data_IF_551900444177
#
_entry.id   IF_551900444177
#
_cell.length_a   1.000
_cell.length_b   1.000
_cell.length_c   1.000
_cell.angle_alpha   90.00
_cell.angle_beta   90.00
_cell.angle_gamma   90.00
#
_symmetry.space_group_name_H-M   'P 1'
#
loop_
_entity.id
_entity.type
_entity.pdbx_description
1 polymer ?
#
# COMPACT_ATOMS: atom_id res chain seq x y z
N UNK A 1 48.22 -14.97 5.34
CA UNK A 1 49.40 -14.97 6.41
C UNK A 1 48.16 -14.84 7.61
N UNK A 2 49.16 -15.71 8.69
CA UNK A 2 48.61 -16.22 10.15
C UNK A 2 48.64 -14.60 11.03
N UNK A 3 47.53 -14.18 11.52
CA UNK A 3 47.30 -13.76 12.12
C UNK A 3 47.54 -13.71 13.93
N UNK A 4 47.94 -12.69 14.56
CA UNK A 4 48.27 -12.10 15.95
C UNK A 4 47.00 -12.23 16.67
N UNK A 5 47.11 -12.93 17.87
CA UNK A 5 46.12 -12.50 18.69
C UNK A 5 45.76 -10.68 19.07
N UNK A 6 46.23 -9.75 19.07
CA UNK A 6 46.22 -8.36 19.10
C UNK A 6 45.76 -8.08 17.86
N UNK A 7 46.31 -8.83 16.23
CA UNK A 7 45.78 -8.17 14.53
C UNK A 7 44.21 -8.84 14.92
N UNK A 8 44.19 -9.84 15.17
CA UNK A 8 42.83 -10.36 15.16
C UNK A 8 41.94 -9.14 16.02
N UNK A 9 42.09 -9.17 17.41
CA UNK A 9 41.25 -7.74 17.98
C UNK A 9 40.99 -6.74 17.44
N UNK A 10 42.31 -5.91 16.81
CA UNK A 10 42.28 -4.97 15.39
C UNK A 10 41.06 -5.21 14.72
N UNK A 11 40.97 -6.11 14.07
CA UNK A 11 40.21 -6.52 12.91
C UNK A 11 38.64 -6.73 13.02
N UNK A 12 38.76 -7.43 14.41
CA UNK A 12 37.10 -7.82 15.23
C UNK A 12 36.79 -6.16 14.99
N UNK A 13 37.49 -5.13 16.12
CA UNK A 13 36.85 -3.96 16.42
C UNK A 13 36.53 -3.27 15.31
N UNK A 14 37.27 -3.53 14.15
CA UNK A 14 37.11 -2.68 12.70
C UNK A 14 35.62 -2.97 12.27
N UNK A 15 35.38 -4.65 12.23
CA UNK A 15 34.08 -4.89 11.80
C UNK A 15 33.15 -4.65 12.79
N UNK A 16 33.12 -4.44 13.96
CA UNK A 16 32.24 -4.17 15.15
C UNK A 16 31.66 -2.73 14.90
N UNK A 17 32.76 -1.64 13.93
CA UNK A 17 32.89 -0.39 13.98
C UNK A 17 31.86 -0.26 12.97
N UNK A 18 32.20 -1.16 11.89
CA UNK A 18 31.03 -0.86 10.89
C UNK A 18 29.49 -1.31 10.90
N UNK A 19 29.53 -2.13 11.92
CA UNK A 19 28.01 -2.12 12.23
C UNK A 19 27.28 -1.19 13.27
N UNK A 20 28.20 -0.15 13.87
CA UNK A 20 27.67 0.89 14.05
C UNK A 20 27.59 1.64 12.68
N UNK A 21 27.98 2.02 11.79
CA UNK A 21 28.26 2.86 10.44
C UNK A 21 26.74 2.05 9.69
N UNK A 22 25.61 1.46 10.63
CA UNK A 22 24.93 1.46 9.60
C UNK A 22 24.28 2.19 8.26
N UNK A 23 24.26 3.18 8.01
CA UNK A 23 23.99 3.98 7.43
C UNK A 23 25.09 3.38 6.00
N UNK A 24 25.86 3.36 6.11
CA UNK A 24 27.39 3.53 5.52
C UNK A 24 27.05 1.78 4.67
N UNK A 25 26.95 0.94 5.29
CA UNK A 25 27.22 -0.25 5.49
C UNK A 25 25.62 -1.00 4.33
N UNK A 26 24.22 -0.37 4.60
CA UNK A 26 23.43 -0.04 3.87
C UNK A 26 23.71 0.68 2.46
N UNK A 27 23.85 1.86 2.65
CA UNK A 27 24.99 1.79 1.00
C UNK A 27 25.16 1.11 0.34
N UNK A 28 26.39 1.12 0.80
CA UNK A 28 27.28 -0.06 -0.09
C UNK A 28 26.78 -1.85 -0.12
N UNK A 29 25.87 -2.21 0.37
CA UNK A 29 24.50 -3.22 -0.23
C UNK A 29 24.08 -2.99 -0.63
N UNK A 30 23.25 -1.76 -0.81
CA UNK A 30 22.46 -1.24 -1.97
C UNK A 30 23.29 -1.29 -3.73
N UNK A 31 24.31 -0.44 -3.50
CA UNK A 31 25.33 -0.23 -4.96
C UNK A 31 25.51 -1.67 -5.05
N UNK A 32 26.02 -2.69 -4.44
CA UNK A 32 26.15 -3.93 -4.95
C UNK A 32 25.34 -5.23 -5.16
N UNK A 33 24.30 -4.56 -4.33
CA UNK A 33 23.24 -6.11 -4.43
C UNK A 33 21.75 -4.97 -4.20
N UNK A 34 21.60 -3.95 -5.26
CA UNK A 34 20.37 -3.03 -5.54
C UNK A 34 19.22 -3.84 -5.80
N UNK A 35 19.67 -5.13 -6.64
CA UNK A 35 18.04 -6.02 -6.78
C UNK A 35 17.82 -6.86 -5.59
N UNK A 36 18.51 -7.10 -5.02
CA UNK A 36 17.94 -7.97 -3.47
C UNK A 36 17.91 -7.20 -2.94
N UNK A 37 18.41 -6.36 -2.44
CA UNK A 37 17.91 -4.81 -1.78
C UNK A 37 16.62 -4.40 -1.51
N UNK A 38 16.06 -4.40 -3.01
CA UNK A 38 14.83 -4.17 -3.36
C UNK A 38 13.69 -4.88 -3.10
N UNK A 39 13.71 -6.38 -3.30
CA UNK A 39 13.59 -7.37 -3.06
C UNK A 39 13.27 -7.80 -1.69
N UNK A 40 14.29 -7.83 -1.23
CA UNK A 40 14.42 -8.04 0.93
C UNK A 40 13.33 -7.02 1.56
N UNK A 41 13.62 -5.95 1.30
CA UNK A 41 12.53 -4.79 1.62
C UNK A 41 10.91 -4.80 1.36
N UNK A 42 10.60 -5.30 -0.20
CA UNK A 42 9.11 -5.71 -0.18
C UNK A 42 8.70 -7.07 0.24
N UNK A 43 9.60 -7.56 0.57
CA UNK A 43 9.26 -9.00 1.05
C UNK A 43 8.84 -8.68 2.62
N UNK A 44 9.66 -7.93 3.14
CA UNK A 44 9.27 -7.38 4.53
C UNK A 44 7.67 -6.59 4.77
N UNK A 45 8.33 -5.32 3.97
CA UNK A 45 6.78 -5.05 3.77
C UNK A 45 5.55 -5.49 3.47
N UNK A 46 5.38 -6.40 2.73
CA UNK A 46 4.56 -7.00 2.58
C UNK A 46 4.02 -8.55 3.86
N UNK A 47 5.02 -8.96 4.09
CA UNK A 47 4.78 -9.15 5.86
C UNK A 47 3.81 -8.96 6.60
N UNK A 48 4.85 -7.48 6.49
CA UNK A 48 3.98 -6.26 7.67
C UNK A 48 2.69 -5.63 6.81
N UNK A 49 2.10 -6.25 6.08
CA UNK A 49 1.03 -6.29 5.39
C UNK A 49 0.90 -4.88 4.93
N UNK A 50 2.02 -4.35 4.01
CA UNK A 50 2.00 -2.82 2.79
C UNK A 50 1.11 -3.94 1.54
N UNK A 51 0.52 -3.18 0.55
CA UNK A 51 -0.03 -4.26 -0.78
C UNK A 51 1.76 -4.21 -1.26
N UNK A 52 1.06 -5.27 -2.45
CA UNK A 52 2.29 -6.10 -3.57
C UNK A 52 2.76 -4.68 -4.22
N UNK A 53 2.23 -4.01 -4.88
CA UNK A 53 2.78 -2.65 -5.71
C UNK A 53 3.40 -1.89 -4.49
N UNK A 54 3.45 -1.84 -3.69
CA UNK A 54 3.87 -0.96 -2.46
C UNK A 54 5.59 -0.10 -3.05
N UNK A 55 4.60 1.48 -3.23
CA UNK A 55 6.30 2.10 -3.46
C UNK A 55 7.18 2.50 -2.30
N UNK A 56 8.97 2.19 -2.84
CA UNK A 56 9.56 1.76 -1.71
C UNK A 56 9.73 3.73 -1.50
N UNK A 57 9.34 4.10 -2.38
CA UNK A 57 10.05 5.82 -2.28
C UNK A 57 8.97 6.76 -1.26
N UNK A 58 8.00 6.39 -0.78
CA UNK A 58 6.51 6.41 0.24
C UNK A 58 6.77 5.80 1.60
N UNK A 59 7.77 4.71 1.42
CA UNK A 59 8.11 4.75 3.17
C UNK A 59 9.05 4.42 3.61
N UNK A 60 9.30 5.20 5.35
CA UNK A 60 9.96 5.18 5.82
C UNK A 60 10.32 3.69 5.93
N UNK A 61 11.58 3.38 5.93
CA UNK A 61 12.67 2.02 6.09
C UNK A 61 13.42 2.69 6.33
N UNK A 62 14.11 1.06 7.03
CA UNK A 62 15.89 1.23 6.88
C UNK A 62 16.31 -0.52 7.28
N UNK A 63 17.56 -0.89 5.95
CA UNK A 63 17.55 -2.12 6.21
C UNK A 63 18.71 -1.90 6.97
N UNK A 64 18.87 -3.08 8.01
CA UNK A 64 19.45 -3.79 8.88
C UNK A 64 20.45 -4.26 8.92
N UNK A 65 21.52 -4.35 8.82
CA UNK A 65 22.65 -5.50 8.10
C UNK A 65 23.38 -5.81 9.50
N UNK A 66 23.58 -7.18 9.89
CA UNK A 66 24.42 -7.84 11.00
C UNK A 66 25.04 -8.83 10.55
N UNK A 67 25.82 -8.81 11.14
CA UNK A 67 27.18 -10.15 11.06
C UNK A 67 27.86 -10.32 12.71
N UNK A 68 28.89 -11.60 12.39
CA UNK A 68 29.61 -12.03 13.65
C UNK A 68 30.97 -11.53 13.14
N UNK A 69 31.36 -10.24 14.02
CA UNK A 69 32.71 -9.71 13.59
C UNK A 69 34.15 -11.08 13.17
N UNK A 70 34.38 -12.00 14.91
CA UNK A 70 35.01 -13.27 14.89
C UNK A 70 35.13 -13.61 13.50
N UNK A 71 33.61 -14.47 13.10
CA UNK A 71 33.75 -14.86 11.74
C UNK A 71 34.09 -14.29 10.61
N UNK A 72 33.99 -12.96 10.41
CA UNK A 72 34.74 -12.44 9.39
C UNK A 72 36.17 -12.58 9.34
N UNK A 73 36.91 -12.00 10.51
CA UNK A 73 38.27 -12.25 11.11
C UNK A 73 38.70 -13.44 10.72
N UNK A 74 37.92 -14.94 11.01
CA UNK A 74 38.17 -15.98 10.42
C UNK A 74 38.44 -16.68 9.20
N UNK A 75 37.36 -15.66 8.50
CA UNK A 75 37.40 -15.45 6.58
C UNK A 75 38.50 -15.13 6.60
N UNK A 76 38.94 -13.47 6.50
CA UNK A 76 39.94 -13.24 6.44
C UNK A 76 41.20 -13.94 6.87
N UNK A 77 41.82 -14.50 7.52
CA UNK A 77 42.66 -15.44 7.68
C UNK A 77 42.96 -16.73 6.78
N UNK A 78 41.88 -17.20 6.52
CA UNK A 78 41.28 -18.53 5.74
C UNK A 78 41.68 -18.23 4.60
N UNK A 79 41.19 -17.15 3.75
CA UNK A 79 41.59 -16.62 2.70
C UNK A 79 42.79 -15.69 2.41
N UNK A 80 43.44 -16.25 3.22
CA UNK A 80 44.89 -15.51 2.91
C UNK A 80 44.37 -14.04 2.70
N UNK A 81 43.31 -13.13 2.36
CA UNK A 81 43.38 -11.99 2.24
C UNK A 81 44.13 -10.94 2.39
N UNK A 82 45.15 -11.09 3.75
CA UNK A 82 46.35 -10.23 4.02
C UNK A 82 47.16 -10.79 3.98
N UNK A 83 48.32 -10.47 2.81
CA UNK A 83 49.04 -11.20 2.16
C UNK A 83 50.64 -11.12 3.58
N UNK A 84 50.52 -9.63 4.05
CA UNK A 84 51.53 -9.44 5.28
C UNK A 84 51.29 -8.54 5.61
N UNK A 85 52.50 -7.88 6.59
CA UNK A 85 52.16 -7.04 7.99
C UNK A 85 52.11 -5.66 7.03
N UNK A 86 52.41 -5.14 5.56
CA UNK A 86 52.14 -3.76 5.28
C UNK A 86 50.65 -3.80 4.92
N UNK A 87 50.34 -4.67 4.17
CA UNK A 87 49.00 -5.20 3.75
C UNK A 87 47.84 -5.01 4.95
N UNK A 88 48.35 -6.00 5.73
CA UNK A 88 47.73 -5.48 7.15
C UNK A 88 47.54 -3.94 7.89
N UNK A 89 48.44 -3.53 8.17
CA UNK A 89 48.23 -2.17 8.21
C UNK A 89 47.65 -1.41 7.10
N UNK A 90 47.67 -1.41 6.22
CA UNK A 90 47.22 -0.78 5.05
C UNK A 90 45.52 -0.43 5.32
N UNK A 91 44.82 -1.69 5.69
CA UNK A 91 43.32 -2.21 5.53
C UNK A 91 42.60 -2.48 6.70
N UNK A 92 43.86 -2.16 8.04
CA UNK A 92 43.12 -2.29 9.01
C UNK A 92 42.95 -1.01 9.11
N UNK A 93 43.44 -0.22 8.91
CA UNK A 93 42.51 1.03 9.32
C UNK A 93 41.46 1.84 8.06
N UNK A 94 41.34 1.01 6.95
CA UNK A 94 40.72 1.46 5.68
C UNK A 94 38.91 0.64 6.16
N UNK A 95 37.97 1.49 6.33
CA UNK A 95 36.57 1.20 6.53
C UNK A 95 36.27 1.05 5.40
N UNK A 96 36.41 1.29 3.81
CA UNK A 96 35.84 0.55 2.86
C UNK A 96 36.62 -1.23 2.80
N UNK A 97 38.05 -1.29 3.23
CA UNK A 97 38.25 -2.81 3.15
C UNK A 97 36.78 -3.41 4.31
N UNK A 98 36.87 -3.25 5.54
CA UNK A 98 35.77 -4.16 6.17
C UNK A 98 34.39 -4.17 5.29
N UNK A 99 33.82 -3.01 5.19
CA UNK A 99 32.89 -2.93 4.48
C UNK A 99 32.76 -4.08 3.05
N UNK A 100 33.59 -3.77 2.27
CA UNK A 100 33.74 -4.89 1.18
C UNK A 100 34.03 -6.09 1.40
N UNK A 101 34.76 -6.51 2.22
CA UNK A 101 35.30 -7.81 2.78
C UNK A 101 34.08 -8.17 2.79
N UNK A 102 33.06 -8.16 4.25
CA UNK A 102 31.68 -8.02 4.73
C UNK A 102 30.67 -8.94 3.78
N UNK A 103 30.47 -7.60 2.87
CA UNK A 103 29.85 -7.44 1.60
C UNK A 103 29.84 -9.02 0.51
N UNK A 104 31.25 -9.26 0.61
CA UNK A 104 31.53 -10.72 -0.54
C UNK A 104 31.17 -11.87 0.24
N UNK A 105 30.46 -11.51 1.01
CA UNK A 105 30.14 -12.62 1.72
C UNK A 105 28.80 -13.09 2.17
N UNK A 106 27.46 -12.55 1.29
CA UNK A 106 26.03 -12.47 1.56
C UNK A 106 26.00 -13.23 2.88
N UNK A 107 26.14 -14.77 2.25
CA UNK A 107 26.16 -15.82 3.28
C UNK A 107 25.74 -15.92 4.89
N UNK A 108 26.99 -14.81 4.98
CA UNK A 108 27.29 -14.71 6.26
C UNK A 108 26.84 -13.19 7.16
N UNK A 109 25.41 -12.39 6.20
CA UNK A 109 24.99 -11.79 6.89
C UNK A 109 23.53 -11.72 6.76
N UNK A 110 22.67 -11.31 8.08
CA UNK A 110 21.91 -10.91 8.31
C UNK A 110 21.21 -9.66 8.36
N UNK A 111 20.35 -9.85 7.24
CA UNK A 111 19.29 -8.18 6.77
C UNK A 111 17.89 -8.68 7.71
N UNK A 112 17.47 -7.21 8.42
CA UNK A 112 16.13 -6.93 8.62
C UNK A 112 15.80 -5.56 8.20
N UNK A 113 14.64 -4.93 7.90
CA UNK A 113 14.51 -4.36 7.74
C UNK A 113 13.01 -3.88 8.88
N UNK A 114 13.53 -2.65 9.24
CA UNK A 114 13.13 -1.77 10.07
C UNK A 114 12.13 -0.86 10.13
N UNK A 115 10.81 -1.23 10.00
CA UNK A 115 9.90 0.16 9.19
C UNK A 115 9.28 1.18 9.99
N UNK A 116 9.22 2.24 10.03
CA UNK A 116 8.68 3.36 10.20
C UNK A 116 7.53 3.39 10.26
N UNK A 117 7.13 3.57 9.08
CA UNK A 117 5.98 3.52 8.01
C UNK A 117 4.82 3.02 8.84
N UNK A 118 3.15 3.90 9.28
CA UNK A 118 2.53 2.67 9.80
C UNK A 118 1.73 1.94 8.01
N UNK A 119 1.27 1.28 8.31
CA UNK A 119 0.79 0.44 7.15
C UNK A 119 -1.22 0.89 6.74
N UNK A 120 -1.46 1.66 7.90
CA UNK A 120 -3.26 1.67 7.94
C UNK A 120 -2.94 3.20 7.28
N UNK A 121 -2.03 4.13 7.56
CA UNK A 121 -1.93 5.63 7.23
C UNK A 121 -0.99 5.53 5.74
N UNK A 122 -0.32 4.76 5.54
CA UNK A 122 0.25 4.14 4.05
C UNK A 122 -1.02 4.11 3.09
N UNK A 123 -2.21 3.02 3.32
CA UNK A 123 -2.69 2.45 2.81
C UNK A 123 -3.75 3.74 2.48
N UNK A 124 -4.20 4.29 3.11
CA UNK A 124 -5.14 5.53 3.36
C UNK A 124 -4.67 6.66 2.38
N UNK A 125 -3.24 7.23 1.91
CA UNK A 125 -2.65 7.88 1.29
C UNK A 125 -2.10 7.33 -0.12
N UNK A 126 -2.09 5.73 -0.19
CA UNK A 126 -1.86 5.08 -1.40
C UNK A 126 -2.42 3.88 -1.88
N UNK A 127 -4.01 3.84 -1.94
CA UNK A 127 -4.38 3.17 -1.63
C UNK A 127 -4.19 1.71 -2.49
N UNK A 128 -4.51 0.48 -2.50
CA UNK A 128 -4.16 -0.49 -3.45
C UNK A 128 -6.08 -1.02 -4.23
N UNK A 129 -6.09 -1.13 -4.75
CA UNK A 129 -7.89 -1.03 -5.48
C UNK A 129 -8.19 -2.51 -4.27
N UNK A 130 -7.84 -3.25 -4.04
CA UNK A 130 -8.41 -4.71 -2.70
C UNK A 130 -8.48 -3.62 -1.41
N UNK A 131 -7.86 -2.63 -1.21
CA UNK A 131 -7.70 -1.68 0.36
C UNK A 131 -9.18 -0.81 0.13
N UNK A 132 -8.95 -0.10 -0.99
CA UNK A 132 -10.33 0.55 -1.47
C UNK A 132 -11.61 -0.38 -1.28
N UNK A 133 -11.23 -0.88 -2.01
CA UNK A 133 -12.88 -2.43 -2.10
C UNK A 133 -13.03 -2.45 -0.85
N UNK A 134 -12.34 -3.22 -0.11
CA UNK A 134 -12.52 -3.39 1.42
C UNK A 134 -13.34 -2.62 2.34
N UNK A 135 -12.19 -0.99 2.11
CA UNK A 135 -12.95 0.15 3.06
C UNK A 135 -14.32 0.55 2.61
N UNK A 136 -14.88 0.52 1.75
CA UNK A 136 -15.97 0.54 0.70
C UNK A 136 -17.37 -0.31 1.23
N UNK A 137 -17.04 -1.83 0.99
CA UNK A 137 -17.21 -2.67 2.00
C UNK A 137 -17.92 -2.34 2.85
N UNK A 138 -16.78 -1.92 4.06
CA UNK A 138 -17.55 -1.72 5.19
C UNK A 138 -18.08 -0.47 5.77
N UNK A 139 -18.20 0.28 4.68
CA UNK A 139 -18.95 1.84 4.97
C UNK A 139 -20.04 1.77 3.64
N UNK A 140 -19.70 1.61 2.86
CA UNK A 140 -21.13 1.94 1.88
C UNK A 140 -22.48 1.21 2.58
N UNK A 141 -23.05 2.00 2.14
CA UNK A 141 -24.83 1.65 3.00
C UNK A 141 -25.92 1.99 1.70
N UNK A 142 -26.41 0.96 1.32
CA UNK A 142 -27.19 1.05 0.20
C UNK A 142 -28.44 1.74 0.79
N UNK A 143 -29.03 2.73 1.80
CA UNK A 143 -29.98 3.32 2.00
C UNK A 143 -29.26 5.03 1.82
N UNK A 144 -28.52 4.85 2.24
CA UNK A 144 -27.81 6.17 2.20
C UNK A 144 -27.85 6.57 0.46
N UNK A 145 -27.18 5.75 -0.36
CA UNK A 145 -27.18 5.88 -1.95
C UNK A 145 -29.06 6.26 -2.01
N UNK A 146 -29.88 5.68 -1.69
CA UNK A 146 -30.96 5.37 -2.11
C UNK A 146 -31.73 7.00 -1.69
N UNK A 147 -31.02 7.44 -0.88
CA UNK A 147 -31.74 8.93 0.06
C UNK A 147 -30.93 10.00 -1.18
N UNK A 148 -30.07 9.99 -1.34
CA UNK A 148 -29.11 10.48 -2.65
C UNK A 148 -30.31 10.72 -4.19
N UNK A 149 -29.93 9.42 -4.36
CA UNK A 149 -30.55 9.33 -5.97
C UNK A 149 -32.25 9.44 -6.13
N UNK A 150 -33.10 9.62 -4.56
CA UNK A 150 -34.35 10.05 -4.56
C UNK A 150 -34.41 11.63 -4.73
N UNK A 151 -33.32 12.29 -4.19
CA UNK A 151 -33.25 13.75 -4.46
C UNK A 151 -33.01 14.14 -5.92
N UNK A 152 -32.85 13.51 -7.38
CA UNK A 152 -32.58 13.33 -8.52
C UNK A 152 -33.63 13.85 -9.63
N UNK A 153 -33.59 14.68 -9.91
CA UNK A 153 -34.81 14.64 -10.86
C UNK A 153 -35.25 13.46 -12.09
N UNK A 154 -33.66 12.89 -12.43
CA UNK A 154 -34.25 11.77 -13.16
C UNK A 154 -34.69 10.45 -12.69
N UNK A 155 -34.73 10.78 -11.17
CA UNK A 155 -35.74 9.60 -10.50
C UNK A 155 -36.71 9.68 -10.26
N UNK A 156 -37.48 11.03 -10.78
CA UNK A 156 -38.70 11.69 -10.44
C UNK A 156 -39.35 11.16 -12.16
N UNK A 157 -38.43 11.12 -13.01
CA UNK A 157 -38.85 11.03 -14.00
C UNK A 157 -39.17 9.64 -14.72
N UNK A 158 -38.12 8.91 -13.83
CA UNK A 158 -38.22 7.47 -13.80
C UNK A 158 -39.33 6.73 -13.03
N UNK A 159 -39.87 7.46 -12.24
CA UNK A 159 -41.06 7.24 -11.17
C UNK A 159 -42.34 7.45 -12.30
N UNK A 160 -42.11 8.81 -13.05
CA UNK A 160 -43.41 8.93 -13.61
C UNK A 160 -43.70 7.74 -14.64
N UNK A 161 -42.32 7.74 -15.05
CA UNK A 161 -42.74 6.22 -16.26
C UNK A 161 -43.54 5.33 -15.93
N UNK A 162 -42.94 4.42 -14.65
CA UNK A 162 -43.13 3.23 -14.42
C UNK A 162 -44.60 3.94 -13.98
N UNK A 163 -45.44 4.88 -13.27
CA UNK A 163 -46.82 4.50 -12.95
C UNK A 163 -47.24 5.34 -14.07
N UNK A 164 -47.13 5.78 -15.11
CA UNK A 164 -48.06 5.73 -16.62
C UNK A 164 -47.93 4.28 -17.21
N UNK A 165 -46.76 3.57 -17.23
CA UNK A 165 -46.99 2.20 -17.75
C UNK A 165 -47.64 1.04 -16.80
N UNK A 166 -47.84 1.35 -15.72
CA UNK A 166 -49.19 0.69 -14.51
C UNK A 166 -50.39 0.82 -14.72
N UNK A 167 -50.58 3.03 -15.46
CA UNK A 167 -52.17 3.18 -15.52
C UNK A 167 -52.63 4.69 -15.38
N UNK A 168 -51.59 5.17 -14.80
CA UNK A 168 -51.83 6.54 -14.14
C UNK A 168 -51.72 7.49 -15.57
N UNK A 169 -52.66 8.70 -15.23
CA UNK A 169 -52.49 9.65 -16.26
C UNK A 169 -51.27 10.24 -16.04
N UNK A 170 -50.79 10.78 -17.67
CA UNK A 170 -49.40 11.67 -17.69
C UNK A 170 -49.21 13.15 -17.20
N UNK A 171 -50.77 13.64 -15.87
CA UNK A 171 -50.32 14.69 -15.59
C UNK A 171 -50.26 14.25 -14.06
N UNK A 172 -49.85 13.00 -13.63
CA UNK A 172 -49.86 12.00 -12.28
C UNK A 172 -48.77 12.86 -11.61
N UNK A 173 -49.24 13.57 -10.37
CA UNK A 173 -48.09 14.09 -9.33
C UNK A 173 -47.23 13.18 -8.70
N UNK A 174 -46.12 12.99 -9.27
CA UNK A 174 -45.14 12.24 -8.44
C UNK A 174 -44.89 12.10 -7.04
N UNK A 175 -44.74 12.91 -6.85
CA UNK A 175 -44.61 13.76 -5.15
C UNK A 175 -45.86 13.00 -4.04
N UNK A 176 -47.02 12.71 -4.74
CA UNK A 176 -48.42 12.28 -4.15
C UNK A 176 -48.42 10.61 -4.38
N UNK A 177 -47.69 10.47 -5.48
CA UNK A 177 -47.68 8.84 -5.28
C UNK A 177 -46.75 8.09 -4.29
N UNK A 178 -47.33 6.96 -3.90
CA UNK A 178 -46.64 5.75 -2.61
C UNK A 178 -46.04 5.21 -3.86
N UNK A 179 -44.48 5.08 -3.27
CA UNK A 179 -43.88 4.26 -3.99
C UNK A 179 -42.14 3.73 -3.13
N UNK A 180 -41.77 2.41 -4.07
CA UNK A 180 -40.73 2.39 -3.26
C UNK A 180 -39.57 1.76 -4.61
N UNK A 181 -38.50 2.40 -4.12
CA UNK A 181 -37.25 2.37 -5.04
C UNK A 181 -36.20 1.35 -4.38
N UNK A 182 -35.60 0.78 -5.25
CA UNK A 182 -34.74 -0.08 -4.93
C UNK A 182 -33.34 0.04 -5.70
N UNK A 183 -32.10 0.40 -5.10
CA UNK A 183 -31.02 0.43 -5.71
C UNK A 183 -30.10 -0.33 -5.82
N UNK A 184 -29.30 -0.64 -7.13
CA UNK A 184 -28.32 -1.54 -6.39
C UNK A 184 -26.92 -1.10 -7.33
N UNK A 185 -25.94 -1.15 -6.88
CA UNK A 185 -24.67 -0.79 -7.95
C UNK A 185 -24.70 -1.99 -9.12
N UNK A 186 -24.58 -1.13 -10.19
CA UNK A 186 -24.27 -2.18 -11.57
C UNK A 186 -22.95 -2.56 -11.84
N UNK A 187 -21.94 -2.79 -10.70
CA UNK A 187 -20.75 -3.69 -11.07
C UNK A 187 -20.52 -3.70 -9.31
N UNK A 188 -19.73 -4.70 -9.10
CA UNK A 188 -19.00 -5.24 -7.66
C UNK A 188 -18.66 -4.00 -7.10
N UNK A 189 -18.10 -4.10 -5.74
CA UNK A 189 -17.50 -3.27 -4.80
C UNK A 189 -15.88 -3.00 -5.49
N UNK A 190 -14.92 -4.26 -5.71
CA UNK A 190 -13.91 -4.42 -6.57
C UNK A 190 -13.82 -3.42 -8.26
N UNK A 191 -14.61 -3.54 -8.52
CA UNK A 191 -14.73 -3.34 -10.26
C UNK A 191 -14.96 -1.27 -10.14
N UNK A 192 -16.26 -0.83 -8.95
CA UNK A 192 -16.22 0.19 -8.46
C UNK A 192 -14.57 1.18 -7.99
N UNK A 193 -14.06 0.42 -6.97
CA UNK A 193 -12.62 0.47 -6.21
C UNK A 193 -11.87 0.89 -7.56
N UNK A 194 -11.71 -0.17 -8.09
CA UNK A 194 -10.98 -0.13 -9.64
C UNK A 194 -10.96 1.16 -10.60
N UNK A 195 -12.15 1.68 -10.73
CA UNK A 195 -13.00 3.01 -11.33
C UNK A 195 -12.21 4.34 -10.48
N UNK A 196 -12.70 4.38 -9.56
CA UNK A 196 -12.32 5.42 -8.50
C UNK A 196 -10.87 5.72 -8.70
N UNK A 197 -10.12 4.77 -8.28
CA UNK A 197 -8.43 4.56 -8.47
C UNK A 197 -8.14 5.23 -9.87
N UNK A 198 -8.74 4.83 -10.59
CA UNK A 198 -8.14 5.45 -12.39
C UNK A 198 -8.61 6.64 -13.04
N UNK A 199 -9.93 7.83 -11.97
CA UNK A 199 -10.56 8.32 -12.42
C UNK A 199 -10.13 9.59 -11.15
N UNK A 200 -9.89 9.03 -10.38
CA UNK A 200 -9.94 10.32 -8.74
C UNK A 200 -8.10 10.36 -7.98
N UNK A 201 -8.50 11.38 -7.79
CA UNK A 201 -6.61 11.79 -7.08
C UNK A 201 -6.68 11.23 -5.90
N UNK A 202 -7.70 9.97 -5.35
CA UNK A 202 -7.69 9.52 -3.81
C UNK A 202 -6.11 9.01 -3.25
N UNK A 203 -6.21 9.42 -2.49
CA UNK A 203 -4.77 9.39 -1.87
C UNK A 203 -3.72 10.08 -1.95
N UNK A 204 -3.58 10.75 -3.11
CA UNK A 204 -2.64 12.18 -3.16
C UNK A 204 -3.37 13.57 -2.37
N UNK A 205 -4.37 13.93 -2.52
CA UNK A 205 -4.68 15.00 -2.18
C UNK A 205 -6.12 14.72 -0.87
N UNK A 206 -6.86 13.63 -1.21
CA UNK A 206 -8.07 12.98 0.15
C UNK A 206 -7.71 11.84 0.44
N UNK A 207 -7.81 11.59 1.97
CA UNK A 207 -7.80 10.35 2.13
C UNK A 207 -8.88 9.29 1.80
N UNK A 208 -8.23 7.66 1.92
CA UNK A 208 -9.92 7.38 2.03
C UNK A 208 -10.87 7.41 2.17
N UNK A 209 -10.94 7.24 3.87
CA UNK A 209 -11.46 7.45 4.60
C UNK A 209 -12.72 8.77 4.48
N UNK A 210 -12.04 9.96 3.89
CA UNK A 210 -12.75 11.27 3.93
C UNK A 210 -13.56 11.08 2.66
N UNK A 211 -12.63 10.20 1.66
CA UNK A 211 -13.47 10.45 -0.50
C UNK A 211 -14.70 9.41 0.09
N UNK A 212 -14.99 8.25 1.28
CA UNK A 212 -15.63 7.80 1.26
C UNK A 212 -16.74 8.17 2.03
N UNK A 213 -16.50 9.33 2.97
CA UNK A 213 -17.38 10.03 3.70
C UNK A 213 -18.34 10.92 2.81
N UNK A 214 -17.31 11.23 1.73
CA UNK A 214 -18.15 12.90 1.30
C UNK A 214 -17.91 12.91 -0.58
N UNK A 215 -17.40 11.96 -0.96
CA UNK A 215 -17.75 11.74 -2.52
C UNK A 215 -18.18 10.65 -2.79
N UNK A 216 -18.26 9.25 -2.07
CA UNK A 216 -18.85 7.87 -2.71
C UNK A 216 -19.71 8.06 -3.87
N UNK A 217 -20.76 8.43 -2.87
CA UNK A 217 -22.23 8.18 -3.88
C UNK A 217 -22.45 9.44 -4.66
N UNK A 218 -21.63 10.73 -4.28
CA UNK A 218 -21.84 11.55 -5.60
C UNK A 218 -21.13 11.17 -6.98
N UNK A 219 -19.97 10.44 -6.81
CA UNK A 219 -19.19 9.70 -7.97
C UNK A 219 -19.98 8.71 -8.28
N UNK A 220 -20.58 8.02 -7.83
CA UNK A 220 -21.85 6.46 -8.14
C UNK A 220 -22.63 7.21 -8.97
N UNK A 221 -23.10 8.65 -8.78
CA UNK A 221 -24.25 9.19 -9.17
C UNK A 221 -23.69 9.23 -10.68
N UNK A 222 -22.83 10.62 -10.38
CA UNK A 222 -22.13 11.08 -11.77
C UNK A 222 -21.68 10.63 -12.88
N UNK A 223 -21.40 9.57 -12.28
CA UNK A 223 -21.17 7.96 -13.38
C UNK A 223 -22.22 7.29 -13.88
N UNK A 224 -23.39 7.53 -13.50
CA UNK A 224 -24.18 6.25 -13.52
C UNK A 224 -23.69 4.82 -13.05
N UNK A 225 -23.32 4.34 -11.91
CA UNK A 225 -22.69 3.15 -11.38
C UNK A 225 -24.00 2.46 -10.76
N UNK A 226 -25.04 2.81 -10.88
CA UNK A 226 -26.22 2.35 -10.06
C UNK A 226 -27.19 1.93 -11.26
N UNK A 227 -28.18 0.65 -10.72
CA UNK A 227 -29.69 0.69 -11.37
C UNK A 227 -30.53 0.96 -10.24
N UNK A 228 -32.14 1.35 -10.86
CA UNK A 228 -32.80 1.69 -9.97
C UNK A 228 -34.06 0.93 -10.42
N UNK A 229 -34.58 0.00 -9.75
CA UNK A 229 -36.06 -0.63 -10.31
C UNK A 229 -37.17 0.13 -8.90
N UNK A 230 -38.21 0.64 -9.71
CA UNK A 230 -39.41 1.49 -9.41
C UNK A 230 -40.70 0.38 -9.00
N UNK A 231 -41.22 0.23 -8.31
CA UNK A 231 -42.34 -0.10 -7.61
C UNK A 231 -43.89 0.67 -6.93
N UNK A 232 -44.61 1.86 -7.48
CA UNK A 232 -45.80 1.89 -7.49
C UNK A 232 -46.43 1.18 -6.89
N UNK A 233 -47.00 1.56 -5.48
CA UNK A 233 -47.90 1.00 -4.59
C UNK A 233 -49.64 1.50 -4.15
N UNK A 234 -49.88 2.26 -5.04
CA UNK A 234 -51.20 2.73 -5.10
C UNK A 234 -51.39 2.61 -6.26
N UNK A 235 -52.99 2.15 -6.22
CA UNK A 235 -53.54 1.98 -7.56
C UNK A 235 -54.05 3.36 -8.14
N UNK A 236 -54.19 2.66 -9.29
CA UNK A 236 -54.51 4.07 -10.88
C UNK A 236 -56.14 4.61 -10.43
N UNK A 237 -57.33 3.63 -10.01
CA UNK A 237 -58.14 3.43 -9.61
C UNK A 237 -58.51 4.57 -8.59
N UNK A 238 -57.85 4.85 -7.26
CA UNK A 238 -57.70 5.63 -6.22
C UNK A 238 -57.51 7.34 -6.64
N UNK A 239 -57.17 7.52 -7.78
CA UNK A 239 -56.42 8.89 -8.05
C UNK A 239 -57.38 9.25 -9.29
N UNK A 240 -58.35 8.90 -9.65
CA UNK A 240 -59.72 9.27 -10.91
C UNK A 240 -60.31 9.93 -10.14
#
# INVERSE_FOLDING_TARGET
MKLTTRQREVLTQGYDNILNYKRDLENAFKEKYGHIYDQIVKDYLQLDGFPKDVKLDKVNFTLDISFHPEVMVDLIESKDTLENEVDYQAKSNDQDFYINSALDEPALLNSTVIIRTDVEEYNQEHPSVEYLAKRINDKYEVEDLKEEVKKLEETKQIVKEAAIEEGFSDDINVDKLKYTIDVKLKYGVTSLSDKIIQTTNIGENIRVDDYIEKDLYDFIINHDLYDIDVQIQDDPEDFE
#
